data_IF_660819886437
#
_entry.id   IF_660819886437
#
_cell.length_a   1.000
_cell.length_b   1.000
_cell.length_c   1.000
_cell.angle_alpha   90.00
_cell.angle_beta   90.00
_cell.angle_gamma   90.00
#
_symmetry.space_group_name_H-M   'P 1'
#
loop_
_entity.id
_entity.type
_entity.pdbx_description
1 polymer ?
#
# COMPACT_ATOMS: atom_id res chain seq x y z
N UNK A 1 -0.86 32.73 12.67
CA UNK A 1 -0.64 31.79 12.22
C UNK A 1 0.05 31.05 13.32
N UNK A 2 -0.75 30.38 14.13
CA UNK A 2 -0.78 29.90 15.41
C UNK A 2 -1.60 28.45 15.59
N UNK A 3 -2.73 28.43 14.76
CA UNK A 3 -3.60 27.08 14.89
C UNK A 3 -3.08 25.85 13.94
N UNK A 4 -2.09 26.11 13.15
CA UNK A 4 -1.52 24.78 12.54
C UNK A 4 -0.61 24.02 13.46
N UNK A 5 0.15 24.70 14.39
CA UNK A 5 0.65 23.62 15.54
C UNK A 5 0.32 23.14 16.37
N UNK A 6 -0.86 23.78 16.69
CA UNK A 6 -2.13 23.19 17.86
C UNK A 6 -2.89 22.09 17.45
N UNK A 7 -2.86 22.23 16.17
CA UNK A 7 -3.78 20.54 15.29
C UNK A 7 -2.75 19.81 15.35
N UNK A 8 -1.23 19.79 15.26
CA UNK A 8 0.05 18.56 15.31
C UNK A 8 -0.18 18.12 16.13
N UNK A 9 -0.26 19.06 17.49
CA UNK A 9 0.05 18.84 19.04
C UNK A 9 -0.72 18.32 19.33
N UNK A 10 -2.21 18.05 18.97
CA UNK A 10 -3.39 17.66 19.21
C UNK A 10 -3.29 16.10 18.10
N UNK A 11 -3.19 15.99 17.16
CA UNK A 11 -3.25 14.36 16.22
C UNK A 11 -2.21 13.54 17.11
N UNK A 12 -0.33 14.24 17.32
CA UNK A 12 0.33 13.57 18.31
C UNK A 12 -0.18 12.96 19.25
N UNK A 13 -0.77 14.01 20.38
CA UNK A 13 -0.94 13.64 21.79
C UNK A 13 -2.02 12.49 21.19
N UNK A 14 -3.40 12.74 20.62
CA UNK A 14 -4.08 11.36 20.10
C UNK A 14 -3.12 9.68 19.90
N UNK A 15 -2.83 10.00 19.02
CA UNK A 15 -1.51 8.81 18.41
C UNK A 15 -0.94 8.34 19.56
N UNK A 16 -0.26 8.99 20.64
CA UNK A 16 0.57 9.01 21.63
C UNK A 16 -0.24 8.18 22.44
N UNK A 17 -1.27 8.57 22.74
CA UNK A 17 -2.52 7.84 24.09
C UNK A 17 -3.13 7.08 23.47
N UNK A 18 -3.03 6.81 22.28
CA UNK A 18 -4.29 5.63 21.80
C UNK A 18 -3.09 4.55 21.10
N UNK A 19 -2.42 4.85 20.67
CA UNK A 19 -1.38 3.80 19.37
C UNK A 19 -0.21 3.39 20.07
N UNK A 20 0.44 5.05 20.36
CA UNK A 20 2.00 4.47 20.79
C UNK A 20 2.57 4.46 22.21
N UNK A 21 1.53 4.44 23.10
CA UNK A 21 1.89 4.52 24.72
C UNK A 21 2.05 3.08 25.17
N UNK A 22 1.33 2.30 24.95
CA UNK A 22 0.99 0.93 25.63
C UNK A 22 2.24 -0.09 24.30
N UNK A 23 2.59 -1.13 24.42
CA UNK A 23 3.69 -1.42 23.66
C UNK A 23 2.99 -3.23 22.78
N UNK A 24 2.06 -3.09 23.76
CA UNK A 24 0.47 -4.46 23.13
C UNK A 24 0.15 -3.27 21.54
N UNK A 25 -0.34 -2.18 22.46
CA UNK A 25 -1.24 -1.63 21.14
C UNK A 25 -0.34 -0.96 19.77
N UNK A 26 1.01 -0.66 20.54
CA UNK A 26 1.50 -0.42 19.43
C UNK A 26 2.64 -1.48 18.17
N UNK A 27 2.46 -2.58 19.11
CA UNK A 27 2.91 -3.99 18.63
C UNK A 27 1.90 -4.62 16.89
N UNK A 28 0.58 -4.57 17.64
CA UNK A 28 -0.71 -4.69 16.84
C UNK A 28 -1.24 -3.77 15.71
N UNK A 29 -0.65 -2.51 15.99
CA UNK A 29 -0.67 -1.13 14.91
C UNK A 29 0.78 -1.36 13.68
N UNK A 30 1.90 -1.19 14.22
CA UNK A 30 2.87 -2.15 13.53
C UNK A 30 2.99 -3.41 12.64
N UNK A 31 2.23 -4.58 13.25
CA UNK A 31 1.94 -5.57 12.40
C UNK A 31 0.98 -4.90 11.40
N UNK A 32 -0.43 -4.76 11.67
CA UNK A 32 -1.10 -4.17 10.68
C UNK A 32 -0.78 -3.41 9.88
N UNK A 33 -0.35 -2.56 10.45
CA UNK A 33 0.90 -1.50 9.37
C UNK A 33 1.63 -1.60 8.84
N UNK A 34 1.95 -3.14 8.21
CA UNK A 34 3.15 -3.25 8.03
C UNK A 34 2.83 -4.50 6.69
N UNK A 35 1.62 -5.18 7.11
CA UNK A 35 0.98 -5.81 6.23
C UNK A 35 -0.17 -5.19 5.22
N UNK A 36 -0.83 -4.34 6.06
CA UNK A 36 -1.26 -3.41 4.61
C UNK A 36 -0.12 -2.41 3.87
N UNK A 37 0.88 -1.43 4.31
CA UNK A 37 2.08 -1.03 3.72
C UNK A 37 2.43 -2.06 2.51
N UNK A 38 2.85 -3.46 3.01
CA UNK A 38 3.03 -4.21 1.92
C UNK A 38 2.21 -4.65 0.82
N UNK A 39 1.31 -4.58 0.93
CA UNK A 39 -0.55 -4.77 -0.01
C UNK A 39 -0.33 -3.67 -1.15
N UNK A 40 0.05 -1.97 -0.14
CA UNK A 40 -0.66 -1.05 -0.81
C UNK A 40 1.07 -0.87 -1.50
N UNK A 41 2.19 -1.00 -1.51
CA UNK A 41 3.35 -0.37 -1.68
C UNK A 41 3.42 -1.89 -2.90
N UNK A 42 3.34 -2.65 -3.00
CA UNK A 42 3.82 -3.74 -3.87
C UNK A 42 2.28 -3.58 -5.33
N UNK A 43 0.79 -3.51 -4.59
CA UNK A 43 -0.14 -3.21 -5.66
C UNK A 43 0.51 -1.66 -6.67
N UNK A 44 0.48 -0.75 -6.05
CA UNK A 44 0.62 0.28 -6.35
C UNK A 44 1.97 0.53 -7.17
N UNK A 45 3.18 0.21 -6.50
CA UNK A 45 4.21 -0.21 -7.43
C UNK A 45 3.79 -0.62 -8.57
N UNK A 46 3.02 -1.96 -8.98
CA UNK A 46 2.80 -3.00 -9.99
C UNK A 46 1.90 -1.79 -10.58
N UNK A 47 1.04 -1.35 -10.08
CA UNK A 47 0.00 -0.24 -11.07
C UNK A 47 0.19 0.91 -12.07
N UNK A 48 1.69 1.33 -11.09
CA UNK A 48 2.82 2.74 -11.17
C UNK A 48 3.38 2.08 -12.69
N UNK A 49 4.18 1.07 -12.64
CA UNK A 49 4.74 0.29 -13.53
C UNK A 49 4.30 -0.13 -14.66
N UNK A 50 2.77 -0.62 -14.90
CA UNK A 50 2.33 -1.24 -16.05
C UNK A 50 1.90 0.08 -16.64
N UNK A 51 1.24 1.44 -16.02
CA UNK A 51 0.88 2.21 -16.77
C UNK A 51 2.02 2.95 -17.01
N UNK A 52 3.27 2.97 -16.58
CA UNK A 52 4.42 3.54 -17.61
C UNK A 52 5.07 2.48 -18.74
N UNK A 53 4.71 1.53 -18.62
CA UNK A 53 5.32 0.79 -19.63
C UNK A 53 4.37 -0.44 -20.11
N UNK A 54 2.76 0.03 -20.31
CA UNK A 54 2.13 0.19 -21.12
C UNK A 54 1.95 -0.32 -22.49
N UNK A 55 1.68 -1.48 -22.86
CA UNK A 55 1.98 -1.81 -24.24
C UNK A 55 3.30 -2.84 -25.21
N UNK A 56 4.29 -2.51 -23.66
CA UNK A 56 5.69 -3.19 -23.48
C UNK A 56 5.50 -4.53 -22.96
N UNK A 57 4.90 -4.56 -22.54
CA UNK A 57 4.56 -5.60 -21.11
C UNK A 57 4.52 -7.15 -21.57
N UNK A 58 4.58 -7.73 -21.45
CA UNK A 58 4.57 -9.36 -21.82
C UNK A 58 2.79 -9.57 -21.75
N UNK A 59 2.41 -9.49 -20.56
CA UNK A 59 0.73 -9.49 -20.75
C UNK A 59 0.14 -8.33 -21.16
N UNK A 60 0.80 -7.26 -21.97
CA UNK A 60 -0.13 -6.25 -22.73
C UNK A 60 -0.23 -7.31 -24.29
N UNK A 61 0.87 -8.26 -24.53
CA UNK A 61 1.06 -8.73 -26.16
C UNK A 61 0.43 -10.25 -25.94
N UNK A 62 0.76 -10.92 -24.81
CA UNK A 62 0.59 -12.25 -24.58
C UNK A 62 -0.73 -12.89 -25.13
N UNK A 63 -1.64 -12.22 -25.53
CA UNK A 63 -2.87 -12.68 -26.27
C UNK A 63 -2.65 -12.88 -27.75
N UNK A 64 -1.30 -12.18 -28.24
CA UNK A 64 -1.30 -12.55 -30.03
C UNK A 64 -0.36 -14.14 -29.92
N UNK A 65 0.28 -14.51 -28.61
CA UNK A 65 0.91 -15.64 -28.99
C UNK A 65 0.56 -16.60 -28.06
N UNK A 66 0.12 -16.40 -26.69
CA UNK A 66 -0.76 -17.62 -26.14
C UNK A 66 -2.32 -18.04 -26.43
N UNK A 67 -2.34 -18.97 -26.57
CA UNK A 67 -4.12 -19.19 -26.27
C UNK A 67 -4.51 -19.71 -25.10
N UNK A 68 -4.25 -18.85 -24.33
CA UNK A 68 -4.85 -19.02 -22.62
C UNK A 68 -6.00 -20.04 -22.81
N UNK A 69 -6.84 -19.89 -23.41
CA UNK A 69 -7.91 -21.45 -23.37
C UNK A 69 -7.35 -22.82 -23.79
N UNK A 70 -6.44 -22.65 -24.32
CA UNK A 70 -5.30 -24.26 -24.95
C UNK A 70 -5.58 -24.98 -23.91
N UNK A 71 -5.13 -24.17 -22.87
CA UNK A 71 -4.36 -25.52 -21.28
C UNK A 71 -5.49 -25.56 -20.11
N UNK A 72 -6.53 -24.91 -20.40
CA UNK A 72 -7.42 -25.25 -19.30
C UNK A 72 -8.99 -26.05 -20.41
N UNK A 73 -8.34 -27.17 -19.83
CA UNK A 73 -9.09 -28.54 -20.33
C UNK A 73 -10.57 -28.44 -19.38
#
# INVERSE_FOLDING_TARGET
>A
MFYFKDYGMGFASYAYRFVTRRFSTLFVALTVGAISADLVIDKGGDYLFDEYNKGKLWKDIKDKYVDDMAFTG
#
